data_IF_111736631412
#
_entry.id   IF_111736631412
#
_cell.length_a   1.000
_cell.length_b   1.000
_cell.length_c   1.000
_cell.angle_alpha   90.00
_cell.angle_beta   90.00
_cell.angle_gamma   90.00
#
_symmetry.space_group_name_H-M   'P 1'
#
loop_
_entity.id
_entity.type
_entity.pdbx_description
1 polymer ?
#
# COMPACT_ATOMS: atom_id res chain seq x y z
N UNK A 1 -0.94 12.70 -3.69
CA UNK A 1 0.32 11.38 -3.37
C UNK A 1 -0.40 9.94 -3.44
N UNK A 2 0.01 9.33 -4.65
CA UNK A 2 -1.22 7.82 -4.51
C UNK A 2 -0.70 7.07 -3.34
N UNK A 3 -1.83 6.75 -2.39
CA UNK A 3 -2.04 6.17 -1.47
C UNK A 3 -2.78 4.80 -1.77
N UNK A 4 -2.29 3.76 -1.38
CA UNK A 4 -2.44 2.36 -1.56
C UNK A 4 -3.03 1.55 -0.34
N UNK A 5 -4.26 0.83 -0.32
CA UNK A 5 -4.41 -0.04 0.99
C UNK A 5 -3.97 -1.66 0.49
N UNK A 6 -3.31 -2.24 1.64
CA UNK A 6 -3.25 -3.70 1.56
C UNK A 6 -4.02 -4.76 1.95
N UNK A 7 -4.63 -5.35 1.68
CA UNK A 7 -5.52 -6.70 1.86
C UNK A 7 -4.98 -7.15 3.18
N UNK A 8 -5.20 -6.78 4.23
CA UNK A 8 -5.21 -7.76 5.56
C UNK A 8 -5.97 -8.55 6.06
N UNK A 9 -5.75 -9.78 6.73
CA UNK A 9 -6.80 -10.34 7.45
C UNK A 9 -7.30 -10.48 8.41
N UNK A 10 -7.14 -9.86 9.50
CA UNK A 10 -7.49 -9.77 10.54
C UNK A 10 -7.08 -8.40 11.46
N UNK A 11 -8.11 -7.54 10.86
CA UNK A 11 -7.94 -5.93 12.19
C UNK A 11 -6.98 -5.18 11.99
N UNK A 12 -5.73 -5.18 11.46
CA UNK A 12 -4.89 -4.74 11.34
C UNK A 12 -4.69 -3.81 10.16
N UNK A 13 -4.46 -2.62 9.88
CA UNK A 13 -4.63 -1.94 8.54
C UNK A 13 -3.73 -1.45 7.50
N UNK A 14 -3.26 -2.13 6.96
CA UNK A 14 -1.56 -1.75 6.19
C UNK A 14 -2.04 -0.99 5.05
N UNK A 15 -1.13 -0.14 4.66
CA UNK A 15 -1.63 0.93 3.74
C UNK A 15 -0.07 1.21 3.16
N UNK A 16 0.07 1.58 1.62
CA UNK A 16 1.36 1.75 1.43
C UNK A 16 1.33 2.63 0.21
N UNK A 17 2.54 3.68 0.22
CA UNK A 17 2.40 4.91 -0.67
C UNK A 17 3.91 4.79 -1.95
N UNK A 18 4.18 4.92 -3.13
CA UNK A 18 4.82 4.70 -3.87
C UNK A 18 5.42 5.95 -3.43
N UNK A 19 6.87 5.51 -3.27
CA UNK A 19 8.01 6.93 -3.13
C UNK A 19 8.73 7.01 -4.29
N UNK A 20 8.94 6.27 -5.17
CA UNK A 20 9.67 6.41 -6.34
C UNK A 20 9.03 5.13 -7.56
N UNK A 21 9.05 5.41 -8.38
CA UNK A 21 9.08 4.30 -9.79
C UNK A 21 10.32 4.30 -10.63
N UNK A 22 10.42 3.20 -10.54
CA UNK A 22 11.66 2.32 -11.47
C UNK A 22 11.43 1.59 -12.79
N UNK A 23 12.24 1.48 -14.17
CA UNK A 23 11.53 0.58 -14.80
C UNK A 23 11.54 -0.90 -13.84
N UNK A 24 12.40 -0.78 -12.91
CA UNK A 24 12.60 -2.26 -12.30
C UNK A 24 11.03 -2.62 -11.68
N UNK A 25 10.61 -1.52 -11.05
CA UNK A 25 9.33 -1.87 -10.09
C UNK A 25 9.11 -0.40 -8.99
N UNK A 26 8.46 -0.30 -8.23
CA UNK A 26 8.35 0.35 -7.19
C UNK A 26 8.99 0.38 -5.97
N UNK A 27 9.46 1.19 -5.26
CA UNK A 27 10.08 2.03 -3.90
C UNK A 27 8.57 1.65 -3.01
N UNK A 28 8.09 1.19 -2.18
CA UNK A 28 6.89 1.10 -1.40
C UNK A 28 7.00 1.33 -0.16
N UNK A 29 6.29 3.31 0.89
CA UNK A 29 6.69 3.11 1.89
C UNK A 29 5.59 2.22 2.56
N UNK A 30 5.46 1.56 3.39
CA UNK A 30 4.31 0.22 3.61
C UNK A 30 4.35 0.97 5.24
N UNK A 31 3.16 1.58 5.83
CA UNK A 31 2.88 1.50 6.94
C UNK A 31 1.67 0.74 7.42
N UNK A 32 1.72 -0.27 8.83
CA UNK A 32 0.98 -1.31 9.32
C UNK A 32 1.03 -0.70 10.75
N UNK A 33 -0.36 -0.44 11.14
CA UNK A 33 -0.61 -0.26 11.88
C UNK A 33 -1.71 -1.53 12.60
N UNK A 34 -0.64 -2.39 13.73
CA UNK A 34 -0.46 -3.51 14.63
C UNK A 34 -0.88 -3.14 15.83
N UNK A 35 -2.32 -2.80 16.55
CA UNK A 35 -2.66 -2.66 18.11
C UNK A 35 -1.93 -1.52 18.66
N UNK A 36 -2.03 -0.38 17.87
CA UNK A 36 -2.05 0.59 18.34
C UNK A 36 0.17 1.43 18.12
N UNK A 37 0.67 0.21 17.74
CA UNK A 37 1.88 0.71 17.35
C UNK A 37 1.65 0.95 15.63
N UNK A 38 2.15 2.04 14.78
CA UNK A 38 2.63 2.32 13.83
C UNK A 38 3.98 2.06 13.52
N UNK A 39 4.17 0.85 12.60
CA UNK A 39 5.39 0.52 11.88
C UNK A 39 5.54 1.29 10.29
N UNK A 40 6.39 1.57 10.28
CA UNK A 40 6.73 1.88 8.76
C UNK A 40 8.24 1.90 8.44
N UNK A 41 7.84 0.49 7.12
CA UNK A 41 8.88 0.37 6.42
C UNK A 41 8.78 0.81 4.96
N UNK A 42 10.40 0.86 4.30
CA UNK A 42 10.10 1.04 2.64
C UNK A 42 10.77 -0.53 2.00
N UNK A 43 10.15 -0.63 1.39
CA UNK A 43 9.91 -1.99 0.52
C UNK A 43 10.20 -1.77 -0.72
N UNK A 44 11.33 -2.80 -1.50
CA UNK A 44 10.71 -2.35 -3.48
C UNK A 44 10.03 -3.79 -3.34
N UNK A 45 9.48 -3.70 -4.55
CA UNK A 45 8.40 -4.79 -4.74
C UNK A 45 8.52 -3.96 -6.49
N UNK A 46 8.67 -5.66 -7.43
CA UNK A 46 9.04 -5.35 -8.93
C UNK A 46 7.46 -5.29 -9.50
N UNK A 47 7.75 -4.66 -10.60
CA UNK A 47 6.45 -3.90 -11.79
C UNK A 47 5.31 -5.12 -11.78
N UNK A 48 5.84 -6.75 -11.98
CA UNK A 48 4.66 -7.62 -12.25
C UNK A 48 4.34 -7.62 -11.39
N UNK A 49 4.76 -7.83 -9.88
CA UNK A 49 4.15 -8.34 -8.56
C UNK A 49 3.00 -7.34 -8.02
N UNK A 50 3.81 -5.79 -8.40
CA UNK A 50 2.91 -4.67 -8.00
C UNK A 50 1.33 -5.04 -8.70
N UNK A 51 1.79 -5.13 -10.03
CA UNK A 51 0.50 -4.85 -11.68
C UNK A 51 -0.71 -5.89 -10.42
N UNK A 52 0.27 -7.61 -10.59
CA UNK A 52 -0.60 -9.04 -10.02
C UNK A 52 -1.19 -8.69 -9.06
N UNK A 53 -0.25 -7.89 -7.59
CA UNK A 53 -1.50 -7.16 -6.35
C UNK A 53 -2.40 -6.10 -6.88
N UNK A 54 -2.23 -5.30 -7.56
CA UNK A 54 -3.46 -4.89 -7.99
C UNK A 54 -4.60 -5.08 -8.71
N UNK A 55 -4.15 -6.13 -9.67
CA UNK A 55 -4.81 -6.99 -10.40
C UNK A 55 -6.00 -8.28 -9.39
N UNK A 56 -5.19 -8.86 -8.97
CA UNK A 56 -5.65 -9.62 -7.88
C UNK A 56 -6.36 -9.28 -6.83
N UNK A 57 -6.46 -7.47 -6.47
CA UNK A 57 -7.19 -6.95 -5.39
C UNK A 57 -6.58 -6.79 -3.88
N UNK A 58 -5.20 -6.94 -3.77
CA UNK A 58 -4.61 -7.58 -2.70
C UNK A 58 -4.04 -5.72 -2.57
N UNK A 59 -3.64 -4.96 -3.68
CA UNK A 59 -3.44 -4.12 -3.05
C UNK A 59 -4.95 -3.24 -4.62
N UNK A 60 -5.64 -2.06 -3.22
CA UNK A 60 -6.09 -1.21 -3.75
C UNK A 60 -5.41 0.11 -3.87
N UNK A 61 -5.62 0.89 -4.98
CA UNK A 61 -5.52 1.93 -4.82
C UNK A 61 -7.01 3.05 -4.45
N UNK A 62 -6.20 4.01 -3.36
CA UNK A 62 -7.22 5.03 -2.57
C UNK A 62 -7.12 5.76 -3.32
N UNK A 63 -7.97 6.36 -4.42
CA UNK A 63 -8.13 7.35 -5.09
C UNK A 63 -8.44 8.65 -3.88
N UNK A 64 -7.45 10.11 -4.27
CA UNK A 64 -7.30 10.66 -2.66
C UNK A 64 -8.86 11.46 -2.72
N UNK A 65 -9.63 11.24 -3.08
CA UNK A 65 -11.22 11.06 -2.72
C UNK A 65 -12.21 10.64 -1.44
N UNK A 66 -10.75 9.58 -0.70
CA UNK A 66 -11.47 8.72 0.29
C UNK A 66 -11.36 9.99 1.87
N UNK A 67 -11.09 10.67 1.80
CA UNK A 67 -11.63 11.52 2.69
C UNK A 67 -12.60 12.01 3.21
N UNK A 68 -13.38 10.71 3.58
CA UNK A 68 -14.82 10.94 4.67
C UNK A 68 -15.56 9.86 4.38
N UNK A 69 -15.40 9.34 5.61
CA UNK A 69 -16.62 8.52 6.56
C UNK A 69 -15.81 8.88 8.25
N UNK A 70 -16.56 10.16 8.59
CA UNK A 70 -18.07 10.91 9.52
C UNK A 70 -18.22 9.98 10.80
#
# INVERSE_FOLDING_TARGET
MKLYSIKTTQGDASYCSILQETDAGYILRICMDKEGYQKVSEDFIEKDLFDMCVRTGYIHELSEAASVVA
#
